data_IF_479853028158
#
_entry.id   IF_479853028158
#
_cell.length_a   1.000
_cell.length_b   1.000
_cell.length_c   1.000
_cell.angle_alpha   90.00
_cell.angle_beta   90.00
_cell.angle_gamma   90.00
#
_symmetry.space_group_name_H-M   'P 1'
#
loop_
_entity.id
_entity.type
_entity.pdbx_description
1 polymer ?
#
# COMPACT_ATOMS: atom_id res chain seq x y z
N UNK A 1 -17.99 6.75 8.77
CA UNK A 1 -16.14 6.98 8.70
C UNK A 1 -15.79 6.11 9.80
N UNK A 2 -16.00 6.31 11.14
CA UNK A 2 -15.75 5.91 12.02
C UNK A 2 -15.36 4.33 12.11
N UNK A 3 -16.30 3.55 11.97
CA UNK A 3 -15.67 1.97 11.16
C UNK A 3 -14.59 2.03 10.08
N UNK A 4 -14.43 2.81 8.87
CA UNK A 4 -13.39 2.88 8.18
C UNK A 4 -11.95 2.99 8.66
N UNK A 5 -11.65 3.37 9.72
CA UNK A 5 -10.75 3.38 10.80
C UNK A 5 -10.25 2.46 11.77
N UNK A 6 -11.44 1.39 11.94
CA UNK A 6 -11.19 0.70 13.17
C UNK A 6 -11.79 0.91 14.65
N UNK A 7 -12.64 2.29 14.57
CA UNK A 7 -13.30 2.70 15.32
C UNK A 7 -11.96 3.56 16.38
N UNK A 8 -12.66 4.32 17.29
CA UNK A 8 -11.83 4.68 18.51
C UNK A 8 -10.69 4.00 19.00
N UNK A 9 -10.56 2.63 19.44
CA UNK A 9 -9.53 1.64 19.56
C UNK A 9 -8.56 1.92 17.97
N UNK A 10 -9.13 1.89 16.94
CA UNK A 10 -8.50 2.15 15.84
C UNK A 10 -7.62 3.80 15.78
N UNK A 11 -7.97 4.43 16.00
CA UNK A 11 -7.54 5.80 16.30
C UNK A 11 -6.18 5.98 16.89
N UNK A 12 -7.03 5.36 18.30
CA UNK A 12 -5.54 5.03 19.69
C UNK A 12 -4.68 4.21 18.51
N UNK A 13 -4.86 3.55 18.45
CA UNK A 13 -3.53 2.73 17.71
C UNK A 13 -2.84 3.07 16.76
N UNK A 14 -3.15 4.06 15.71
CA UNK A 14 -2.59 4.52 15.00
C UNK A 14 -1.70 6.27 15.28
N UNK A 15 -2.60 6.82 16.54
CA UNK A 15 -1.87 8.37 17.10
C UNK A 15 -1.18 7.86 18.17
N UNK A 16 -1.10 7.19 19.05
CA UNK A 16 -0.35 7.24 20.42
C UNK A 16 0.79 6.63 19.91
N UNK A 17 1.12 5.58 19.29
CA UNK A 17 2.83 5.19 18.72
C UNK A 17 3.85 6.49 18.25
N UNK A 18 2.66 7.18 17.23
CA UNK A 18 3.00 8.17 16.75
C UNK A 18 3.52 9.57 17.63
N UNK A 19 2.56 9.54 18.57
CA UNK A 19 2.98 10.86 19.61
C UNK A 19 3.93 10.33 20.45
N UNK A 20 4.12 9.11 21.14
CA UNK A 20 5.52 8.39 21.46
C UNK A 20 6.49 8.24 21.10
N UNK A 21 6.47 8.41 19.47
CA UNK A 21 7.81 8.85 18.72
C UNK A 21 8.42 10.02 19.02
N UNK A 22 7.09 11.29 18.46
CA UNK A 22 7.68 12.78 19.10
C UNK A 22 7.86 13.31 20.12
N UNK A 23 7.54 12.78 21.23
CA UNK A 23 7.57 12.67 22.91
C UNK A 23 9.00 12.54 22.79
N UNK A 24 9.19 11.26 22.34
CA UNK A 24 10.78 10.66 22.76
C UNK A 24 11.88 11.24 22.27
N UNK A 25 11.85 11.77 20.60
CA UNK A 25 12.71 12.23 19.71
C UNK A 25 12.92 13.90 20.17
N UNK A 26 11.71 14.03 20.35
CA UNK A 26 11.77 15.65 21.47
C UNK A 26 12.83 15.81 22.59
N UNK A 27 12.59 14.97 23.22
CA UNK A 27 13.65 14.54 24.33
C UNK A 27 14.96 14.02 24.05
N UNK A 28 15.03 13.04 23.29
CA UNK A 28 16.71 12.00 23.33
C UNK A 28 17.16 12.93 22.44
N UNK A 29 16.61 13.57 21.44
CA UNK A 29 17.20 13.82 19.87
C UNK A 29 17.51 12.66 19.12
N UNK A 30 17.76 11.20 19.74
CA UNK A 30 17.66 10.26 18.70
C UNK A 30 16.80 9.35 18.43
N UNK A 31 17.02 9.39 16.97
CA UNK A 31 16.07 8.72 15.84
C UNK A 31 15.74 6.91 16.73
N UNK A 32 16.68 6.21 16.92
CA UNK A 32 17.04 4.93 17.32
C UNK A 32 16.10 4.84 18.60
N UNK A 33 16.58 5.54 19.38
CA UNK A 33 15.32 4.97 20.99
C UNK A 33 13.75 5.39 20.37
N UNK A 34 14.02 6.40 20.01
CA UNK A 34 12.31 7.22 19.83
C UNK A 34 11.89 6.01 18.94
N UNK A 35 12.43 5.48 17.62
CA UNK A 35 11.60 4.22 17.00
C UNK A 35 11.62 3.04 17.48
N UNK A 36 12.94 2.35 18.10
CA UNK A 36 12.62 1.32 19.15
C UNK A 36 11.40 1.37 20.40
N UNK A 37 11.19 2.80 21.06
CA UNK A 37 9.86 3.04 21.79
C UNK A 37 8.84 2.87 21.08
N UNK A 38 8.68 3.45 20.05
CA UNK A 38 7.24 3.88 19.58
C UNK A 38 6.77 1.87 18.59
N UNK A 39 8.09 1.15 18.38
CA UNK A 39 7.71 0.25 17.80
C UNK A 39 7.55 -0.54 18.77
N UNK A 40 8.11 -1.05 20.07
CA UNK A 40 8.27 -1.49 20.83
C UNK A 40 6.43 -1.11 21.75
N UNK A 41 5.96 -0.06 21.84
CA UNK A 41 4.98 0.21 22.57
C UNK A 41 3.64 -0.07 21.13
N UNK A 42 3.92 0.20 19.64
CA UNK A 42 2.98 -0.31 18.72
C UNK A 42 2.81 -2.20 18.71
N UNK A 43 3.84 -2.80 19.23
CA UNK A 43 3.81 -4.28 19.25
C UNK A 43 3.44 -4.71 20.53
N UNK A 44 3.41 -4.03 21.69
CA UNK A 44 2.30 -4.23 22.71
C UNK A 44 0.78 -3.99 22.14
N UNK A 45 0.41 -3.20 21.51
CA UNK A 45 -0.57 -2.78 20.92
C UNK A 45 -1.29 -3.69 20.39
N UNK A 46 -0.15 -4.09 19.19
CA UNK A 46 -0.70 -5.53 18.44
C UNK A 46 -1.20 -6.48 19.04
N UNK A 47 -0.48 -7.05 20.01
CA UNK A 47 -0.34 -8.14 20.91
C UNK A 47 -1.77 -8.37 21.66
N UNK A 48 -2.33 -7.09 22.34
CA UNK A 48 -3.06 -6.75 22.41
C UNK A 48 -4.79 -6.81 21.59
N UNK A 49 -4.27 -6.37 20.65
CA UNK A 49 -5.35 -6.59 19.29
C UNK A 49 -5.62 -8.09 19.44
N UNK A 50 -4.15 -8.84 19.33
CA UNK A 50 -4.58 -10.42 18.95
C UNK A 50 -5.21 -10.85 20.07
N UNK A 51 -4.99 -10.51 21.93
CA UNK A 51 -5.73 -11.21 22.46
C UNK A 51 -7.60 -10.81 22.66
N UNK A 52 -7.46 -9.73 21.96
CA UNK A 52 -9.20 -9.14 22.04
C UNK A 52 -9.72 -9.52 20.61
N UNK A 53 -9.05 -10.81 20.06
CA UNK A 53 -9.99 -11.13 18.48
C UNK A 53 -10.07 -10.23 17.37
N UNK A 54 -9.47 -9.28 17.31
CA UNK A 54 -9.36 -8.16 16.83
C UNK A 54 -8.61 -9.08 15.19
N UNK A 55 -9.28 -8.37 13.65
CA UNK A 55 -8.73 -8.97 12.50
C UNK A 55 -7.60 -8.75 12.53
N UNK A 56 -6.63 -10.29 12.88
CA UNK A 56 -5.00 -10.26 12.67
C UNK A 56 -4.13 -10.13 11.59
N UNK A 57 -5.18 -9.87 10.53
CA UNK A 57 -4.72 -10.36 8.66
C UNK A 57 -3.38 -9.14 8.54
N UNK A 58 -3.41 -8.03 9.81
CA UNK A 58 -2.52 -7.02 9.29
C UNK A 58 -1.01 -6.85 10.11
N UNK A 59 -1.58 -7.35 11.63
CA UNK A 59 -0.13 -8.04 12.42
C UNK A 59 0.61 -9.13 11.71
N UNK A 60 0.05 -9.91 11.01
CA UNK A 60 1.09 -11.35 10.99
C UNK A 60 2.07 -10.99 9.68
N UNK A 61 1.77 -9.71 8.33
CA UNK A 61 2.37 -9.51 7.50
C UNK A 61 4.01 -8.90 7.93
N UNK A 62 4.02 -8.23 9.23
CA UNK A 62 5.44 -7.77 9.68
C UNK A 62 6.09 -8.61 10.01
N UNK A 63 5.21 -9.41 11.17
CA UNK A 63 6.14 -10.52 12.01
C UNK A 63 6.67 -11.78 10.96
N UNK A 64 5.36 -12.23 9.61
CA UNK A 64 6.43 -13.21 8.67
C UNK A 64 7.76 -12.23 8.15
N UNK A 65 7.42 -11.26 7.75
CA UNK A 65 8.44 -10.26 7.01
C UNK A 65 9.64 -10.71 8.19
N UNK A 66 9.34 -10.40 8.74
CA UNK A 66 10.84 -10.96 9.59
C UNK A 66 11.60 -11.88 10.33
N UNK A 67 10.50 -13.01 10.16
CA UNK A 67 10.71 -14.09 10.32
C UNK A 67 11.34 -14.88 9.28
N UNK A 68 10.79 -14.54 8.06
CA UNK A 68 10.97 -15.11 6.42
C UNK A 68 12.82 -14.45 6.53
N UNK A 69 13.46 -12.93 6.40
CA UNK A 69 14.05 -12.51 6.66
C UNK A 69 15.14 -12.85 7.61
N UNK A 70 14.89 -13.25 9.05
CA UNK A 70 15.77 -13.58 9.93
C UNK A 70 16.01 -15.60 9.17
N UNK A 71 15.57 -16.34 8.85
CA UNK A 71 15.53 -17.30 8.38
C UNK A 71 16.79 -17.37 7.29
N UNK A 72 16.39 -16.22 6.42
CA UNK A 72 17.79 -16.36 5.16
C UNK A 72 18.50 -16.14 5.97
N UNK A 73 18.99 -15.16 6.76
CA UNK A 73 20.02 -14.29 7.59
C UNK A 73 20.79 -16.10 7.96
N UNK A 74 20.09 -16.37 8.60
CA UNK A 74 20.95 -18.12 9.57
C UNK A 74 21.12 -18.30 8.80
N UNK A 75 20.41 -19.16 7.65
CA UNK A 75 20.52 -20.01 6.78
C UNK A 75 21.83 -20.10 5.84
N UNK A 76 22.18 -18.49 5.71
CA UNK A 76 23.02 -18.30 4.79
C UNK A 76 24.38 -17.66 5.63
N UNK A 77 24.41 -17.57 6.90
CA UNK A 77 25.92 -17.05 8.03
C UNK A 77 25.62 -15.36 8.09
N UNK A 78 25.13 -14.58 6.76
CA UNK A 78 24.91 -13.51 6.59
C UNK A 78 24.30 -12.56 6.63
N UNK A 79 24.65 -11.37 7.57
CA UNK A 79 23.27 -10.75 8.10
C UNK A 79 22.59 -9.73 7.21
N UNK A 80 23.48 -9.34 5.43
CA UNK A 80 22.83 -8.98 4.91
C UNK A 80 21.33 -9.70 4.22
N UNK A 81 21.41 -10.97 4.48
CA UNK A 81 20.54 -11.49 3.25
C UNK A 81 19.29 -11.53 4.41
N UNK A 82 19.21 -10.49 5.20
CA UNK A 82 17.88 -10.66 6.01
C UNK A 82 17.06 -9.63 5.49
N UNK A 83 17.55 -8.74 4.40
CA UNK A 83 16.90 -7.57 3.89
C UNK A 83 16.82 -7.86 2.18
N UNK A 84 17.47 -9.60 1.82
CA UNK A 84 17.76 -9.49 0.28
C UNK A 84 15.86 -10.13 -0.19
N UNK A 85 15.12 -10.92 1.11
CA UNK A 85 14.18 -11.06 0.19
C UNK A 85 13.07 -10.04 -0.35
N UNK A 86 13.15 -8.67 0.80
CA UNK A 86 11.96 -7.71 0.47
C UNK A 86 12.53 -6.75 -0.52
N UNK A 87 14.24 -6.53 -0.79
CA UNK A 87 14.41 -5.83 -1.94
C UNK A 87 14.16 -6.56 -3.04
N UNK A 88 14.40 -8.21 -3.44
CA UNK A 88 13.72 -9.21 -3.86
C UNK A 88 11.98 -8.68 -4.22
N UNK A 89 11.19 -8.44 -3.90
CA UNK A 89 9.98 -8.20 -3.53
C UNK A 89 9.53 -6.84 -3.95
N UNK A 90 10.43 -5.97 -3.65
CA UNK A 90 10.57 -4.35 -3.81
C UNK A 90 10.61 -4.28 -5.52
N UNK A 91 11.75 -4.96 -5.68
CA UNK A 91 12.34 -5.33 -7.39
C UNK A 91 11.13 -5.89 -7.99
N UNK A 92 10.51 -6.82 -7.81
CA UNK A 92 9.72 -7.48 -8.91
C UNK A 92 8.29 -6.51 -8.78
N UNK A 93 8.20 -5.98 -7.61
CA UNK A 93 6.91 -4.90 -7.48
C UNK A 93 7.60 -3.56 -8.64
N UNK A 94 8.82 -3.39 -8.59
CA UNK A 94 9.28 -2.50 -9.56
C UNK A 94 8.93 -2.56 -11.14
N UNK A 95 9.29 -3.58 -11.73
CA UNK A 95 9.27 -4.19 -12.46
C UNK A 95 7.92 -4.53 -13.44
N UNK A 96 6.97 -5.29 -12.38
CA UNK A 96 5.51 -5.20 -12.02
C UNK A 96 4.88 -3.69 -13.01
N UNK A 97 4.89 -3.11 -11.93
CA UNK A 97 4.71 -1.77 -12.31
C UNK A 97 5.39 -1.49 -13.44
N UNK A 98 6.80 -1.33 -13.87
CA UNK A 98 7.14 -0.85 -15.53
C UNK A 98 6.17 -1.62 -16.78
N UNK A 99 6.29 -2.88 -16.18
CA UNK A 99 5.92 -4.32 -17.70
C UNK A 99 4.46 -4.00 -17.86
N UNK A 100 3.65 -3.71 -16.72
CA UNK A 100 2.05 -2.99 -16.64
C UNK A 100 1.61 -2.26 -17.14
N UNK A 101 2.69 -0.82 -17.31
CA UNK A 101 2.47 0.45 -17.99
C UNK A 101 2.78 0.39 -19.69
N UNK A 102 3.81 -0.79 -19.68
CA UNK A 102 4.10 -0.81 -21.09
C UNK A 102 3.21 -1.49 -21.76
N UNK A 103 2.66 -2.70 -21.11
CA UNK A 103 1.11 -3.53 -21.34
C UNK A 103 0.05 -2.55 -21.91
N UNK A 104 0.23 -1.69 -21.70
CA UNK A 104 -1.18 -0.51 -21.53
C UNK A 104 -2.06 -1.10 -20.31
N UNK A 105 -1.72 -2.08 -19.38
CA UNK A 105 -2.48 -2.40 -18.23
C UNK A 105 -2.14 -1.79 -17.08
N UNK A 106 -2.45 -0.79 -16.51
CA UNK A 106 -1.82 0.08 -15.49
C UNK A 106 -2.25 -0.36 -14.27
N UNK A 107 -1.14 -1.06 -13.37
CA UNK A 107 -1.45 -1.57 -12.26
C UNK A 107 -2.30 -0.63 -11.10
N UNK A 108 -1.97 0.50 -11.33
CA UNK A 108 -2.64 1.68 -10.17
C UNK A 108 -4.04 1.87 -10.66
N UNK A 109 -4.41 1.29 -11.93
CA UNK A 109 -5.77 1.41 -12.38
C UNK A 109 -6.59 -0.32 -12.21
N UNK A 110 -5.95 -1.05 -12.27
CA UNK A 110 -6.57 -1.97 -11.07
C UNK A 110 -6.75 -1.93 -10.05
N UNK A 111 -5.88 -1.42 -9.36
CA UNK A 111 -5.89 -1.34 -7.97
C UNK A 111 -7.14 -0.43 -6.99
N UNK A 112 -6.95 0.60 -7.91
CA UNK A 112 -8.07 2.12 -7.89
C UNK A 112 -9.12 1.96 -7.89
N UNK A 113 -9.23 0.74 -9.43
CA UNK A 113 -11.00 0.95 -10.00
C UNK A 113 -11.97 0.65 -9.15
N UNK A 114 -11.61 -0.34 -8.94
CA UNK A 114 -12.86 -1.18 -7.78
C UNK A 114 -13.06 0.04 -6.83
N UNK A 115 -12.13 0.66 -6.01
CA UNK A 115 -12.09 1.19 -5.08
C UNK A 115 -12.81 3.04 -5.31
N UNK A 116 -12.76 3.05 -6.22
CA UNK A 116 -13.34 4.53 -7.12
C UNK A 116 -14.71 4.17 -7.81
N UNK A 117 -15.09 2.56 -7.82
CA UNK A 117 -16.43 2.04 -8.14
C UNK A 117 -16.33 1.95 -9.68
N UNK A 118 -15.55 2.91 -10.77
CA UNK A 118 -15.03 2.27 -11.72
C UNK A 118 -14.97 1.24 -12.83
N UNK A 119 -14.26 -0.06 -11.72
CA UNK A 119 -13.58 -1.37 -12.05
C UNK A 119 -12.82 -0.85 -13.24
N UNK A 120 -13.24 -1.29 -14.59
CA UNK A 120 -11.89 -1.69 -15.80
C UNK A 120 -12.46 -0.19 -16.61
N UNK A 121 -13.70 0.28 -16.59
CA UNK A 121 -14.23 1.14 -17.65
C UNK A 121 -13.40 2.38 -17.60
N UNK A 122 -12.32 2.83 -17.19
CA UNK A 122 -11.23 3.62 -17.26
C UNK A 122 -10.40 3.47 -18.60
N UNK A 123 -9.88 1.90 -18.99
CA UNK A 123 -9.89 1.54 -19.80
C UNK A 123 -10.19 1.89 -21.51
N UNK A 124 -11.52 1.69 -21.63
CA UNK A 124 -12.44 1.63 -22.74
C UNK A 124 -13.15 3.20 -22.37
N UNK A 125 -13.70 3.53 -21.65
CA UNK A 125 -14.84 4.89 -21.75
C UNK A 125 -14.04 6.64 -21.32
N UNK A 126 -13.11 6.13 -20.44
CA UNK A 126 -12.37 7.50 -20.17
C UNK A 126 -10.79 7.61 -20.32
N UNK A 127 -10.08 7.53 -21.44
CA UNK A 127 -9.14 7.91 -21.84
C UNK A 127 -8.07 9.23 -21.01
N UNK A 128 -8.97 10.08 -20.52
CA UNK A 128 -8.08 11.18 -18.77
C UNK A 128 -7.70 9.97 -18.52
N UNK A 129 -8.63 9.33 -17.71
CA UNK A 129 -7.98 8.14 -16.45
C UNK A 129 -7.45 7.22 -16.69
N UNK A 130 -7.37 6.76 -17.64
CA UNK A 130 -6.11 5.69 -18.56
C UNK A 130 -4.89 6.36 -18.46
N UNK A 131 -4.48 7.81 -18.87
CA UNK A 131 -3.46 8.63 -18.85
C UNK A 131 -3.05 8.77 -17.71
N UNK A 132 -3.99 8.98 -16.71
CA UNK A 132 -3.44 9.04 -15.22
C UNK A 132 -3.42 7.87 -14.86
N UNK A 133 -4.01 6.95 -14.85
CA UNK A 133 -3.21 5.40 -14.15
C UNK A 133 -1.70 5.01 -14.58
N UNK A 134 -1.58 5.11 -16.29
CA UNK A 134 -0.22 4.58 -16.69
C UNK A 134 0.89 5.86 -16.10
N UNK A 135 0.25 7.03 -15.75
CA UNK A 135 1.42 7.73 -15.42
C UNK A 135 1.69 7.84 -13.93
N UNK A 136 0.58 7.38 -13.16
CA UNK A 136 1.11 6.91 -11.76
C UNK A 136 1.87 5.20 -11.77
N UNK A 137 1.23 4.69 -12.50
CA UNK A 137 2.05 3.33 -12.51
C UNK A 137 3.31 3.43 -13.34
N UNK A 138 3.83 4.24 -13.57
CA UNK A 138 5.29 4.61 -14.26
C UNK A 138 5.77 5.35 -12.64
N UNK A 139 5.41 6.27 -12.28
CA UNK A 139 5.63 6.91 -11.23
C UNK A 139 6.28 5.94 -9.73
N UNK A 140 5.52 5.28 -9.76
CA UNK A 140 5.62 3.95 -8.90
C UNK A 140 6.94 3.20 -9.31
N UNK A 141 6.50 2.37 -10.52
CA UNK A 141 7.82 1.59 -11.09
C UNK A 141 9.24 2.27 -11.21
N UNK A 142 9.37 3.38 -11.71
CA UNK A 142 10.67 4.13 -11.58
C UNK A 142 10.51 4.38 -10.44
N UNK A 143 10.10 5.08 -9.18
CA UNK A 143 10.65 5.36 -8.00
C UNK A 143 11.33 4.06 -6.84
N UNK A 144 10.42 2.91 -7.47
CA UNK A 144 10.74 1.63 -6.95
C UNK A 144 11.58 0.99 -7.39
N UNK A 145 11.91 1.19 -8.94
CA UNK A 145 13.25 0.79 -9.48
C UNK A 145 14.48 1.72 -8.99
N UNK A 146 14.73 2.92 -8.90
CA UNK A 146 15.83 3.74 -8.27
C UNK A 146 15.77 3.20 -7.11
N UNK A 147 15.42 3.05 -6.11
CA UNK A 147 15.44 2.75 -5.04
C UNK A 147 15.71 1.29 -5.15
N UNK A 148 15.54 0.35 -5.74
CA UNK A 148 16.15 -0.88 -5.82
C UNK A 148 17.38 -0.48 -6.45
N UNK A 149 17.78 0.28 -7.89
CA UNK A 149 19.09 0.54 -8.12
C UNK A 149 20.30 1.23 -6.70
N UNK A 150 19.68 1.41 -5.96
CA UNK A 150 20.25 2.48 -4.85
C UNK A 150 20.88 0.85 -3.66
N UNK A 151 19.78 0.09 -3.52
CA UNK A 151 20.12 -0.72 -2.33
C UNK A 151 20.41 -1.94 -2.53
N UNK A 152 20.44 -2.18 -4.19
CA UNK A 152 21.43 -3.93 -4.52
C UNK A 152 22.74 -3.53 -4.55
N UNK A 153 23.23 -2.35 -5.29
CA UNK A 153 24.84 -2.05 -4.91
C UNK A 153 25.61 -2.05 -3.43
N UNK A 154 24.46 -1.51 -2.62
CA UNK A 154 24.90 -1.18 -1.41
C UNK A 154 24.93 -2.76 -0.48
N UNK A 155 23.94 -3.44 -1.08
CA UNK A 155 24.06 -5.07 -1.15
C UNK A 155 24.83 -5.67 -0.75
N UNK A 156 25.79 -5.17 -2.52
CA UNK A 156 27.12 -6.16 -3.00
C UNK A 156 28.19 -5.43 -2.34
N UNK A 157 28.34 -4.31 -1.29
CA UNK A 157 29.34 -3.40 -1.54
C UNK A 157 29.64 -3.04 0.17
N UNK A 158 28.59 -2.79 0.45
CA UNK A 158 28.28 -2.10 1.99
C UNK A 158 28.38 -2.86 3.33
N UNK A 159 28.28 -2.98 4.09
CA UNK A 159 28.03 -3.79 5.38
C UNK A 159 26.15 -3.87 5.83
N UNK A 160 26.27 -4.64 6.46
CA UNK A 160 24.67 -4.96 7.14
C UNK A 160 23.82 -4.06 7.98
N UNK A 161 24.55 -3.04 8.17
CA UNK A 161 24.45 -2.29 8.95
C UNK A 161 23.73 -1.08 8.55
N UNK A 162 25.25 -0.61 7.56
CA UNK A 162 24.71 0.72 6.29
C UNK A 162 23.60 0.50 5.38
N UNK A 163 23.48 -0.79 4.91
CA UNK A 163 22.22 -1.46 4.49
C UNK A 163 21.03 -1.49 4.92
N UNK A 164 20.98 -1.49 6.47
CA UNK A 164 19.53 -1.26 7.08
C UNK A 164 19.47 0.00 6.89
N UNK A 165 20.08 0.94 7.88
CA UNK A 165 19.99 2.42 7.57
C UNK A 165 19.28 3.35 6.33
N UNK A 166 19.91 2.86 5.25
CA UNK A 166 19.67 3.71 3.59
C UNK A 166 17.94 2.68 3.48
N UNK A 167 18.16 1.37 3.51
CA UNK A 167 16.91 0.59 3.44
C UNK A 167 15.54 1.38 4.16
N UNK A 168 15.71 1.59 5.75
CA UNK A 168 14.79 2.22 6.43
C UNK A 168 14.64 3.78 6.29
N UNK A 169 15.88 4.48 5.82
CA UNK A 169 15.43 5.80 5.10
C UNK A 169 14.50 5.71 3.72
N UNK A 170 15.06 4.83 2.90
CA UNK A 170 13.90 4.65 1.78
C UNK A 170 13.12 4.36 2.01
N UNK A 171 12.46 4.28 2.72
CA UNK A 171 10.89 3.50 3.78
C UNK A 171 10.15 3.71 3.04
N UNK A 172 10.05 5.33 3.91
CA UNK A 172 8.23 6.44 3.44
C UNK A 172 8.90 7.24 2.43
N UNK A 173 9.87 8.04 2.34
CA UNK A 173 9.98 9.18 1.33
C UNK A 173 9.60 8.59 0.08
N UNK A 174 10.03 7.38 -0.72
CA UNK A 174 10.07 6.90 -1.92
C UNK A 174 8.39 6.64 -2.05
N UNK A 175 7.69 5.96 -0.99
CA UNK A 175 6.19 5.73 -0.85
C UNK A 175 5.40 6.97 -1.10
N UNK A 176 6.05 8.10 -0.26
CA UNK A 176 5.21 8.84 0.32
C UNK A 176 5.07 9.82 -1.73
N UNK A 177 6.34 9.82 -1.75
CA UNK A 177 6.68 10.99 -3.46
C UNK A 177 5.11 9.35 -4.21
N UNK A 178 5.48 8.38 -4.58
CA UNK A 178 4.64 7.74 -5.12
C UNK A 178 3.10 7.94 -5.19
N UNK A 179 2.81 8.22 -3.77
CA UNK A 179 1.13 8.30 -3.74
C UNK A 179 0.75 9.74 -4.02
N UNK A 180 1.55 10.99 -3.86
CA UNK A 180 1.29 12.29 -3.69
C UNK A 180 1.93 12.32 -5.47
N UNK A 181 2.59 11.65 -6.06
CA UNK A 181 2.15 12.25 -7.50
C UNK A 181 0.87 11.39 -8.01
N UNK A 182 0.74 10.12 -7.85
CA UNK A 182 -0.75 9.55 -7.75
C UNK A 182 -1.91 10.33 -7.87
N UNK A 183 -2.23 11.16 -6.50
CA UNK A 183 -2.76 12.24 -6.40
C UNK A 183 -2.62 13.56 -7.44
N UNK A 184 -1.34 13.97 -7.60
CA UNK A 184 -1.12 15.30 -8.14
C UNK A 184 -1.84 14.31 -10.16
N UNK A 185 -1.61 13.12 -10.37
CA UNK A 185 -2.11 12.70 -11.64
C UNK A 185 -3.55 12.61 -11.73
N UNK A 186 -4.04 11.68 -10.51
CA UNK A 186 -5.74 11.47 -10.06
C UNK A 186 -6.58 13.36 -10.41
N UNK A 187 -5.90 13.61 -9.66
CA UNK A 187 -6.65 14.99 -9.00
C UNK A 187 -6.76 16.59 -10.43
N UNK A 188 -5.93 15.95 -11.89
CA UNK A 188 -5.74 16.36 -13.11
C UNK A 188 -6.64 15.65 -13.98
N UNK A 189 -7.50 14.27 -13.48
CA UNK A 189 -8.22 13.46 -14.46
C UNK A 189 -9.42 13.66 -13.90
N UNK A 190 -10.46 13.25 -15.44
CA UNK A 190 -11.59 13.50 -15.10
C UNK A 190 -12.38 12.95 -14.48
N UNK A 191 -13.14 13.13 -13.81
CA UNK A 191 -14.08 12.27 -12.42
C UNK A 191 -14.35 10.61 -13.22
N UNK A 192 -14.34 9.98 -12.38
CA UNK A 192 -14.86 8.17 -12.10
C UNK A 192 -15.97 8.10 -12.48
N UNK A 193 -16.31 6.73 -13.43
CA UNK A 193 -17.48 6.48 -14.01
C UNK A 193 -18.18 5.57 -12.72
N UNK A 194 -19.29 6.05 -11.89
CA UNK A 194 -19.50 4.97 -11.47
C UNK A 194 -20.34 3.66 -12.29
N UNK A 195 -19.81 2.88 -12.47
CA UNK A 195 -20.34 1.73 -13.10
C UNK A 195 -21.00 0.48 -12.17
N UNK A 196 -20.71 1.29 -11.06
CA UNK A 196 -21.34 -0.14 -10.06
C UNK A 196 -22.78 0.88 -10.16
N UNK A 197 -23.00 2.12 -10.03
CA UNK A 197 -24.09 2.89 -9.68
C UNK A 197 -25.09 2.74 -11.26
N UNK A 198 -24.55 2.64 -11.96
CA UNK A 198 -25.14 2.60 -13.42
C UNK A 198 -25.53 0.58 -13.32
N UNK A 199 -25.07 -0.23 -13.26
CA UNK A 199 -25.70 -1.24 -12.72
C UNK A 199 -26.62 -1.68 -12.20
N UNK A 200 -26.41 -0.94 -10.96
CA UNK A 200 -27.57 -0.93 -10.11
C UNK A 200 -28.84 -0.41 -10.63
N UNK A 201 -29.07 0.68 -11.51
CA UNK A 201 -30.28 1.42 -12.10
C UNK A 201 -30.76 1.03 -13.41
N UNK A 202 -29.41 0.10 -13.59
CA UNK A 202 -30.42 -1.11 -15.04
C UNK A 202 -31.13 -2.24 -14.58
N UNK A 203 -30.64 -2.80 -13.21
CA UNK A 203 -31.17 -4.08 -12.82
C UNK A 203 -32.47 -3.38 -11.94
N UNK A 204 -32.49 -2.27 -11.66
CA UNK A 204 -33.65 -1.82 -10.96
C UNK A 204 -34.85 -1.30 -11.88
N UNK A 205 -34.62 -0.84 -13.61
CA UNK A 205 -35.34 -0.61 -14.39
C UNK A 205 -35.71 -1.95 -15.04
N UNK A 206 -35.32 -3.06 -15.00
CA UNK A 206 -35.51 -4.94 -15.49
C UNK A 206 -36.08 -5.49 -14.42
N UNK A 207 -35.88 -4.78 -13.02
CA UNK A 207 -36.93 -5.20 -11.96
C UNK A 207 -38.45 -4.75 -12.29
N UNK A 208 -38.25 -2.94 -12.47
CA UNK A 208 -39.58 -2.64 -12.70
C UNK A 208 -40.79 -2.93 -14.06
N UNK A 209 -39.90 -3.31 -15.02
CA UNK A 209 -40.25 -3.66 -16.46
C UNK A 209 -40.91 -5.12 -16.33
N UNK A 210 -40.30 -6.25 -15.25
CA UNK A 210 -40.78 -7.34 -14.87
C UNK A 210 -41.86 -7.69 -13.80
N UNK A 211 -42.19 -6.35 -13.14
CA UNK A 211 -43.19 -6.03 -11.94
C UNK A 211 -44.17 -5.56 -12.76
N UNK A 212 -43.90 -5.09 -14.23
CA UNK A 212 -45.07 -4.07 -14.71
C UNK A 212 -45.46 -5.24 -15.89
N UNK A 213 -45.00 -6.27 -16.56
CA UNK A 213 -45.24 -7.61 -17.13
C UNK A 213 -46.00 -8.62 -16.34
N UNK A 214 -45.57 -8.71 -14.84
CA UNK A 214 -46.06 -9.99 -14.26
C UNK A 214 -47.67 -9.04 -13.15
N UNK A 215 -47.86 -8.28 -13.62
CA UNK A 215 -48.97 -7.29 -13.30
C UNK A 215 -50.18 -7.89 -13.62
N UNK A 216 -51.50 -8.71 -12.93
CA UNK A 216 -53.17 -9.19 -13.41
C UNK A 216 -53.21 -8.08 -14.27
N UNK A 217 -53.57 -8.40 -15.53
CA UNK A 217 -54.48 -7.34 -16.43
C UNK A 217 -55.86 -7.17 -15.92
N UNK A 218 -56.06 -5.88 -15.38
CA UNK A 218 -57.27 -5.46 -14.45
C UNK A 218 -58.42 -5.41 -15.29
#
# INVERSE_FOLDING_TARGET
MLEAFGGVWGMVDTTVPGLVFVAVFTSTRSILVSAISALALSLVLAVARVVRKQTLKHAFSGVFGIAFGAFFAVLSGNAKNFYLPGMLYTLGLAVAYVVSALARFPLIGVLLGPILRENLSWRTRNPGRMKAYTKSTWAWGVILLAKSAILFPLYWWGDATQLGWVKVALGIPPFLLSVYLTWIFLAKAPPPIDVIAEMEERDKREAAERDEENAPAA
#
